data_IF_959706212537
#
_entry.id   IF_959706212537
#
_cell.length_a   1.000
_cell.length_b   1.000
_cell.length_c   1.000
_cell.angle_alpha   90.00
_cell.angle_beta   90.00
_cell.angle_gamma   90.00
#
_symmetry.space_group_name_H-M   'P 1'
#
loop_
_entity.id
_entity.type
_entity.pdbx_description
1 polymer ?
#
# COMPACT_ATOMS: atom_id res chain seq x y z
N UNK A 1 9.49 -12.61 -4.24
CA UNK A 1 9.17 -11.71 -2.70
C UNK A 1 7.96 -11.01 -3.63
N UNK A 2 6.83 -11.38 -2.56
CA UNK A 2 5.71 -9.98 -3.18
C UNK A 2 5.23 -9.16 -2.55
N UNK A 3 4.77 -8.27 -2.93
CA UNK A 3 4.56 -6.75 -1.90
C UNK A 3 4.21 -7.14 -0.89
N UNK A 4 3.64 -8.14 -0.67
CA UNK A 4 3.70 -8.65 0.93
C UNK A 4 5.13 -8.49 1.70
N UNK A 5 5.44 -9.29 1.46
CA UNK A 5 6.83 -10.12 1.56
C UNK A 5 7.69 -8.56 1.64
N UNK A 6 7.86 -7.27 0.88
CA UNK A 6 8.83 -6.18 0.81
C UNK A 6 8.43 -5.58 2.50
N UNK A 7 6.53 -5.48 2.47
CA UNK A 7 5.71 -4.39 3.27
C UNK A 7 6.41 -5.50 4.83
N UNK A 8 6.49 -6.34 4.63
CA UNK A 8 6.86 -6.96 6.05
C UNK A 8 8.37 -6.54 6.23
N UNK A 9 9.34 -6.70 5.63
CA UNK A 9 10.97 -6.33 5.86
C UNK A 9 11.35 -4.96 6.14
N UNK A 10 10.30 -3.43 5.99
CA UNK A 10 10.75 -2.66 6.14
C UNK A 10 10.84 -2.56 7.82
N UNK A 11 12.13 -2.07 8.09
CA UNK A 11 12.78 -1.44 9.49
C UNK A 11 13.23 -0.08 9.33
N UNK A 12 14.08 -0.04 7.65
CA UNK A 12 14.83 0.98 8.05
C UNK A 12 14.06 2.02 6.60
N UNK A 13 15.44 2.99 6.28
CA UNK A 13 14.75 4.07 4.99
C UNK A 13 15.48 3.27 3.59
N UNK A 14 16.31 2.38 4.12
CA UNK A 14 16.51 1.19 3.06
C UNK A 14 15.43 0.17 2.18
N UNK A 15 15.43 -0.56 3.52
CA UNK A 15 13.77 -1.72 3.45
C UNK A 15 12.56 -0.99 2.91
N UNK A 16 12.67 0.34 3.45
CA UNK A 16 11.25 1.39 2.97
C UNK A 16 11.35 1.48 1.37
N UNK A 17 12.43 1.91 0.84
CA UNK A 17 12.46 2.67 -1.02
C UNK A 17 12.44 1.13 -1.47
N UNK A 18 13.11 -0.02 -1.01
CA UNK A 18 12.59 -1.67 -1.90
C UNK A 18 11.34 -1.00 -2.06
N UNK A 19 10.17 -1.01 -0.88
CA UNK A 19 9.06 -1.61 -0.50
C UNK A 19 8.48 -0.60 -1.48
N UNK A 20 8.79 1.22 -1.76
CA UNK A 20 8.14 1.85 -2.48
C UNK A 20 8.28 1.26 -4.05
N UNK A 21 9.20 1.03 -4.47
CA UNK A 21 9.76 0.27 -5.77
C UNK A 21 8.57 -0.93 -6.29
N UNK A 22 8.72 -1.82 -4.99
CA UNK A 22 7.70 -2.96 -5.18
C UNK A 22 6.74 -2.16 -5.31
N UNK A 23 5.84 -1.32 -4.59
CA UNK A 23 4.55 -0.79 -4.92
C UNK A 23 4.48 -0.31 -6.22
N UNK A 24 5.48 0.81 -6.24
CA UNK A 24 5.65 1.21 -8.01
C UNK A 24 5.12 0.14 -8.89
N UNK A 25 5.93 -1.15 -8.75
CA UNK A 25 5.76 -1.77 -9.56
C UNK A 25 4.46 -2.78 -9.78
N UNK A 26 3.89 -2.99 -8.28
CA UNK A 26 2.34 -3.83 -8.51
C UNK A 26 1.15 -3.11 -8.73
N UNK A 27 1.47 -1.63 -8.65
CA UNK A 27 0.83 -0.44 -9.53
C UNK A 27 0.58 -0.63 -11.11
N UNK A 28 2.03 -0.32 -11.88
CA UNK A 28 2.14 -0.52 -13.09
C UNK A 28 1.66 -1.82 -13.55
N UNK A 29 1.69 -2.64 -13.05
CA UNK A 29 1.30 -4.53 -13.50
C UNK A 29 -0.07 -4.19 -13.16
N UNK A 30 -0.88 -3.59 -12.58
CA UNK A 30 -2.53 -3.59 -12.15
C UNK A 30 -3.19 -2.58 -13.36
N UNK A 31 -2.16 -1.67 -13.63
CA UNK A 31 -3.02 -0.21 -14.90
C UNK A 31 -2.54 -1.35 -16.03
N UNK A 32 -1.53 -2.17 -16.46
CA UNK A 32 -1.49 -2.39 -17.65
C UNK A 32 -1.80 -3.89 -17.91
N UNK A 33 -2.81 -4.40 -17.13
CA UNK A 33 -3.37 -5.65 -16.91
C UNK A 33 -5.12 -5.16 -17.49
N UNK A 34 -5.45 -3.63 -17.09
CA UNK A 34 -6.61 -3.07 -17.03
C UNK A 34 -6.75 -3.11 -18.76
N UNK A 35 -5.64 -2.51 -19.20
CA UNK A 35 -5.55 -1.83 -20.51
C UNK A 35 -5.32 -2.91 -21.07
N UNK A 36 -5.32 -3.98 -20.96
CA UNK A 36 -5.07 -5.15 -21.72
C UNK A 36 -6.28 -5.83 -21.88
N UNK A 37 -6.97 -6.17 -20.77
CA UNK A 37 -8.05 -6.91 -20.74
C UNK A 37 -9.03 -6.51 -20.23
N UNK A 38 -10.48 -6.08 -21.51
CA UNK A 38 -11.60 -5.07 -21.02
C UNK A 38 -12.54 -5.83 -19.94
N UNK A 39 -11.83 -6.38 -18.76
CA UNK A 39 -13.07 -6.82 -17.80
C UNK A 39 -12.86 -6.32 -16.57
N UNK A 40 -13.80 -6.05 -15.49
CA UNK A 40 -14.25 -5.78 -14.38
C UNK A 40 -13.53 -6.76 -13.18
N UNK A 41 -12.16 -7.42 -13.51
CA UNK A 41 -11.39 -8.39 -12.44
C UNK A 41 -10.79 -7.60 -11.48
N UNK A 42 -11.01 -6.82 -10.71
CA UNK A 42 -10.32 -6.12 -9.21
C UNK A 42 -8.46 -6.37 -9.65
N UNK A 43 -8.14 -5.39 -10.08
CA UNK A 43 -7.10 -4.94 -10.95
C UNK A 43 -5.75 -5.56 -9.70
N UNK A 44 -5.14 -6.79 -9.41
CA UNK A 44 -4.32 -7.00 -9.06
C UNK A 44 -4.47 -6.81 -7.02
N UNK A 45 -5.96 -6.56 -7.38
CA UNK A 45 -6.58 -6.10 -5.70
C UNK A 45 -6.32 -5.00 -5.06
N UNK A 46 -6.11 -3.63 -6.45
CA UNK A 46 -6.17 -2.29 -5.85
C UNK A 46 -8.31 -2.00 -6.02
N UNK A 47 -8.00 -1.53 -5.11
CA UNK A 47 -9.64 -0.93 -4.89
C UNK A 47 -9.76 0.69 -4.74
N UNK A 48 -8.27 1.17 -4.91
CA UNK A 48 -8.16 3.01 -4.90
C UNK A 48 -7.49 2.78 -6.38
N UNK A 49 -7.70 3.09 -7.82
CA UNK A 49 -7.22 3.41 -8.88
C UNK A 49 -6.65 4.79 -9.19
N UNK A 50 -7.49 6.01 -8.32
CA UNK A 50 -7.23 7.62 -8.48
C UNK A 50 -6.04 7.48 -7.75
N UNK A 51 -5.05 8.65 -7.61
CA UNK A 51 -4.52 9.23 -6.89
C UNK A 51 -5.31 9.71 -5.82
N UNK A 52 -6.39 10.48 -5.55
CA UNK A 52 -7.58 11.06 -4.98
C UNK A 52 -7.39 10.26 -4.04
N UNK A 53 -8.19 8.76 -4.33
CA UNK A 53 -8.88 7.58 -3.60
C UNK A 53 -7.66 6.85 -2.83
N UNK A 54 -6.67 7.01 -3.46
CA UNK A 54 -5.42 6.15 -3.02
C UNK A 54 -5.45 6.66 -1.70
N UNK A 55 -4.79 8.16 -1.77
CA UNK A 55 -4.31 9.07 -0.99
C UNK A 55 -5.80 9.38 0.21
N UNK A 56 -7.13 8.85 -0.16
CA UNK A 56 -8.12 9.47 1.02
C UNK A 56 -8.24 8.04 1.90
N UNK A 57 -8.35 7.12 1.05
CA UNK A 57 -8.28 5.75 1.79
C UNK A 57 -7.14 5.12 2.99
N UNK A 58 -5.90 5.91 2.48
CA UNK A 58 -4.76 5.95 3.09
C UNK A 58 -4.55 6.42 4.69
N UNK A 59 -5.80 8.06 4.21
CA UNK A 59 -5.88 8.80 4.77
C UNK A 59 -7.12 8.45 6.12
N UNK A 60 -8.22 7.45 5.61
CA UNK A 60 -9.08 6.96 6.73
C UNK A 60 -8.96 6.18 7.68
N UNK A 61 -7.55 5.47 6.92
CA UNK A 61 -7.08 4.06 7.49
C UNK A 61 -6.24 5.00 8.65
N UNK A 62 -5.52 5.57 8.65
CA UNK A 62 -4.90 6.55 9.61
C UNK A 62 -5.22 6.86 10.69
N UNK A 63 -6.62 7.68 10.24
CA UNK A 63 -7.47 8.49 11.36
C UNK A 63 -8.14 7.26 12.46
N UNK A 64 -8.77 6.66 11.67
CA UNK A 64 -9.32 4.91 12.50
C UNK A 64 -8.29 3.83 13.64
N UNK A 65 -7.01 3.94 12.55
CA UNK A 65 -5.98 3.14 13.23
C UNK A 65 -5.23 3.88 14.38
N UNK A 66 -5.61 5.13 14.78
CA UNK A 66 -4.74 5.77 14.53
C UNK A 66 -3.10 5.74 14.18
N UNK A 67 -2.81 5.93 13.31
CA UNK A 67 -1.52 5.47 12.90
C UNK A 67 -1.14 4.39 12.85
N UNK A 68 -1.68 3.22 13.22
CA UNK A 68 -1.61 1.79 13.18
C UNK A 68 -1.29 1.35 14.91
N UNK A 69 -1.55 2.57 15.76
CA UNK A 69 -1.08 2.34 17.04
C UNK A 69 -2.20 1.32 17.54
N UNK A 70 -3.24 1.74 17.26
CA UNK A 70 -4.74 0.53 17.27
C UNK A 70 -4.37 -1.05 16.95
N UNK A 71 -3.28 -1.43 15.88
CA UNK A 71 -3.24 -2.08 14.95
C UNK A 71 -1.62 -2.91 15.51
N UNK A 72 -1.36 -3.11 16.59
CA UNK A 72 -0.30 -2.93 16.80
C UNK A 72 1.49 -2.68 16.43
N UNK A 73 1.25 -1.25 15.54
CA UNK A 73 2.53 -0.84 15.25
C UNK A 73 2.99 0.24 15.85
N UNK A 74 2.41 0.26 17.25
CA UNK A 74 2.59 1.39 18.21
C UNK A 74 3.99 2.09 18.24
N UNK A 75 5.24 0.49 18.26
CA UNK A 75 6.62 0.18 18.52
C UNK A 75 7.08 0.21 16.99
N UNK A 76 6.06 0.08 16.37
CA UNK A 76 6.72 -0.09 15.05
C UNK A 76 8.12 1.45 14.33
N UNK A 77 8.93 0.92 13.59
CA UNK A 77 9.74 2.20 12.97
C UNK A 77 8.88 3.03 12.54
N UNK A 78 8.97 4.59 12.28
CA UNK A 78 8.41 5.56 11.11
C UNK A 78 8.25 4.70 9.86
N UNK A 79 9.35 4.50 9.39
CA UNK A 79 9.17 3.95 7.90
C UNK A 79 8.26 2.89 7.72
N UNK A 80 8.44 1.73 8.75
CA UNK A 80 7.46 0.59 8.86
C UNK A 80 5.61 1.28 8.87
N UNK A 81 5.30 2.60 9.87
CA UNK A 81 4.19 2.81 9.81
C UNK A 81 4.05 3.55 8.83
N UNK A 82 4.81 4.08 7.63
CA UNK A 82 4.98 4.87 6.87
C UNK A 82 4.33 3.67 5.32
N UNK A 83 4.72 2.41 5.63
CA UNK A 83 4.88 1.68 4.37
C UNK A 83 3.42 1.30 4.50
N UNK A 84 3.13 0.34 5.59
CA UNK A 84 1.64 0.24 6.15
C UNK A 84 0.74 1.47 5.66
N UNK A 85 0.64 2.81 5.59
CA UNK A 85 -0.23 4.14 5.72
C UNK A 85 -0.32 3.88 3.92
N UNK A 86 1.08 3.76 3.15
CA UNK A 86 1.07 3.94 1.85
C UNK A 86 0.21 2.27 1.24
N UNK A 87 0.71 1.08 1.92
CA UNK A 87 0.03 0.12 1.47
C UNK A 87 -1.59 -0.16 1.66
N UNK A 88 -2.15 0.45 2.95
CA UNK A 88 -4.11 0.88 2.82
C UNK A 88 -3.97 1.88 1.69
N UNK A 89 -3.47 2.56 1.36
CA UNK A 89 -4.10 3.56 0.33
C UNK A 89 -4.61 2.47 -1.01
N UNK A 90 -3.45 1.35 -0.72
CA UNK A 90 -3.95 0.34 -2.23
C UNK A 90 -5.39 -0.36 -1.82
N UNK A 91 -5.68 -1.11 -0.57
CA UNK A 91 -6.66 -1.98 -0.01
C UNK A 91 -7.74 -1.13 0.36
N UNK A 92 -7.85 0.09 1.38
CA UNK A 92 -8.60 0.07 2.14
C UNK A 92 -9.57 0.59 1.54
N UNK A 93 -11.07 0.52 1.96
CA UNK A 93 -12.14 0.97 1.30
C UNK A 93 -13.18 1.87 2.20
#
# INVERSE_FOLDING_TARGET
MNLMDYLHAVNDEHTFLAFVHALTKDRHAAVNKSAADNSDDVENGWSNETIEGFLESAHAWAEESDFGARQGLDSASPWKKFATFLYCGKVYE
#
